data_IF_899968038933
#
_entry.id   IF_899968038933
#
_cell.length_a   1.000
_cell.length_b   1.000
_cell.length_c   1.000
_cell.angle_alpha   90.00
_cell.angle_beta   90.00
_cell.angle_gamma   90.00
#
_symmetry.space_group_name_H-M   'P 1'
#
loop_
_entity.id
_entity.type
_entity.pdbx_description
1 polymer ?
#
# COMPACT_ATOMS: atom_id res chain seq x y z
N UNK A 1 -19.76 -52.37 -46.75
CA UNK A 1 -18.71 -50.25 -47.09
C UNK A 1 -19.86 -49.11 -46.90
N UNK A 2 -19.65 -48.83 -45.62
CA UNK A 2 -20.56 -48.05 -45.60
C UNK A 2 -19.78 -46.61 -45.26
N UNK A 3 -19.24 -45.69 -46.18
CA UNK A 3 -18.71 -44.08 -46.28
C UNK A 3 -19.66 -43.12 -45.67
N UNK A 4 -20.25 -42.93 -44.84
CA UNK A 4 -20.72 -42.26 -43.89
C UNK A 4 -20.32 -41.03 -44.78
N UNK A 5 -20.72 -39.73 -45.54
CA UNK A 5 -20.42 -38.79 -46.01
C UNK A 5 -21.00 -38.20 -44.75
N UNK A 6 -20.01 -37.66 -44.16
CA UNK A 6 -20.58 -36.03 -42.95
C UNK A 6 -21.41 -35.40 -43.99
N UNK A 7 -22.27 -34.83 -43.03
CA UNK A 7 -22.78 -33.87 -44.28
C UNK A 7 -22.13 -32.09 -43.90
N UNK A 8 -21.82 -31.31 -44.77
CA UNK A 8 -21.15 -30.20 -43.91
C UNK A 8 -21.83 -29.32 -42.53
N UNK A 9 -23.49 -29.42 -42.66
CA UNK A 9 -23.85 -29.09 -41.47
C UNK A 9 -23.60 -29.47 -40.53
N UNK A 10 -23.15 -30.57 -39.82
CA UNK A 10 -22.50 -31.54 -38.92
C UNK A 10 -21.14 -30.58 -38.34
N UNK A 11 -20.53 -30.65 -39.75
CA UNK A 11 -18.57 -29.57 -38.75
C UNK A 11 -19.54 -28.20 -38.26
N UNK A 12 -20.22 -27.72 -39.01
CA UNK A 12 -20.99 -26.19 -38.70
C UNK A 12 -21.16 -26.35 -37.60
N UNK A 13 -22.07 -27.23 -36.85
CA UNK A 13 -22.43 -27.12 -35.93
C UNK A 13 -21.53 -27.69 -34.72
N UNK A 14 -20.94 -28.46 -34.83
CA UNK A 14 -19.22 -28.15 -34.05
C UNK A 14 -18.90 -27.63 -33.81
N UNK A 15 -18.71 -26.63 -34.79
CA UNK A 15 -17.72 -25.11 -34.94
C UNK A 15 -18.59 -23.77 -34.07
N UNK A 16 -20.31 -24.10 -33.95
CA UNK A 16 -20.81 -23.24 -33.13
C UNK A 16 -20.91 -23.89 -32.06
N UNK A 17 -20.75 -25.08 -31.48
CA UNK A 17 -20.56 -25.45 -30.42
C UNK A 17 -18.99 -25.49 -29.38
N UNK A 18 -18.49 -25.62 -30.09
CA UNK A 18 -16.93 -25.24 -30.13
C UNK A 18 -16.99 -23.37 -29.32
N UNK A 19 -17.42 -22.46 -30.10
CA UNK A 19 -17.61 -21.26 -30.09
C UNK A 19 -18.50 -21.24 -29.00
N UNK A 20 -19.47 -21.29 -28.78
CA UNK A 20 -20.50 -21.17 -27.50
C UNK A 20 -19.63 -21.83 -26.06
N UNK A 21 -18.94 -22.66 -25.93
CA UNK A 21 -17.72 -23.24 -24.90
C UNK A 21 -16.71 -22.04 -24.84
N UNK A 22 -16.25 -21.88 -25.92
CA UNK A 22 -15.27 -20.65 -25.94
C UNK A 22 -15.64 -19.36 -25.37
N UNK A 23 -16.89 -19.28 -25.57
CA UNK A 23 -17.56 -18.05 -25.33
C UNK A 23 -18.16 -17.93 -23.84
N UNK A 24 -18.65 -19.11 -22.94
CA UNK A 24 -18.58 -19.30 -21.86
C UNK A 24 -17.97 -19.49 -21.08
N UNK A 25 -16.45 -19.85 -21.24
CA UNK A 25 -15.24 -19.73 -20.59
C UNK A 25 -14.49 -18.38 -20.69
N UNK A 26 -14.61 -17.84 -21.35
CA UNK A 26 -14.65 -16.19 -21.38
C UNK A 26 -15.02 -15.53 -20.47
N UNK A 27 -16.85 -15.57 -20.84
CA UNK A 27 -17.32 -14.69 -19.80
C UNK A 27 -17.21 -14.70 -18.27
N UNK A 28 -16.98 -16.37 -18.21
CA UNK A 28 -16.77 -17.23 -16.64
C UNK A 28 -15.42 -16.46 -15.96
N UNK A 29 -14.24 -16.39 -16.79
CA UNK A 29 -12.49 -15.92 -16.96
C UNK A 29 -12.85 -14.43 -16.30
N UNK A 30 -13.57 -14.02 -17.00
CA UNK A 30 -13.54 -12.05 -16.97
C UNK A 30 -14.69 -11.72 -16.12
N UNK A 31 -15.63 -12.97 -14.91
CA UNK A 31 -16.47 -12.91 -14.38
C UNK A 31 -15.25 -12.83 -12.37
N UNK A 32 -14.53 -13.64 -13.00
CA UNK A 32 -13.77 -14.43 -11.99
C UNK A 32 -12.85 -13.17 -11.48
N UNK A 33 -11.88 -12.83 -13.20
CA UNK A 33 -11.07 -11.61 -12.86
C UNK A 33 -11.37 -10.12 -12.37
N UNK A 34 -12.62 -10.40 -12.32
CA UNK A 34 -13.09 -8.72 -12.15
C UNK A 34 -13.28 -8.52 -10.47
N UNK A 35 -14.03 -10.04 -9.76
CA UNK A 35 -13.98 -10.28 -8.53
C UNK A 35 -12.65 -10.31 -7.82
N UNK A 36 -11.63 -11.04 -8.56
CA UNK A 36 -10.09 -11.01 -7.96
C UNK A 36 -9.76 -9.44 -7.88
N UNK A 37 -9.64 -8.65 -9.28
CA UNK A 37 -9.21 -7.70 -8.97
C UNK A 37 -9.85 -6.75 -7.99
N UNK A 38 -11.38 -6.66 -7.30
CA UNK A 38 -12.01 -6.03 -6.80
C UNK A 38 -11.45 -5.83 -5.43
N UNK A 39 -11.33 -7.37 -5.14
CA UNK A 39 -11.06 -8.26 -3.81
C UNK A 39 -9.51 -7.38 -3.45
N UNK A 40 -8.53 -7.43 -4.38
CA UNK A 40 -7.06 -7.19 -4.19
C UNK A 40 -7.14 -5.53 -3.91
N UNK A 41 -8.07 -5.17 -5.00
CA UNK A 41 -7.55 -3.88 -4.53
C UNK A 41 -8.71 -2.96 -3.67
N UNK A 42 -9.26 -3.58 -2.63
CA UNK A 42 -10.06 -3.44 -1.48
C UNK A 42 -9.57 -3.19 -0.30
N UNK A 43 -9.18 -4.40 -0.08
CA UNK A 43 -7.76 -4.78 0.69
C UNK A 43 -6.58 -3.89 0.59
N UNK A 44 -6.22 -3.24 -0.61
CA UNK A 44 -5.35 -2.40 -1.02
C UNK A 44 -5.67 -0.92 -0.61
N UNK A 45 -7.00 -0.83 -0.71
CA UNK A 45 -7.13 0.49 -0.27
C UNK A 45 -7.86 0.78 1.33
N UNK A 46 -7.84 -0.38 2.15
CA UNK A 46 -7.98 -0.48 3.23
C UNK A 46 -6.53 -0.20 4.01
N UNK A 47 -5.86 -0.60 3.30
CA UNK A 47 -4.13 -0.80 3.94
C UNK A 47 -3.85 0.63 3.36
N UNK A 48 -4.22 1.46 2.04
CA UNK A 48 -3.69 2.89 2.27
C UNK A 48 -4.24 3.78 3.36
N UNK A 49 -5.76 3.63 3.23
CA UNK A 49 -6.21 3.95 4.09
C UNK A 49 -5.77 4.36 6.08
N UNK A 50 -5.27 2.88 6.11
CA UNK A 50 -4.56 2.93 7.27
C UNK A 50 -3.54 3.73 7.55
N UNK A 51 -2.55 3.23 6.50
CA UNK A 51 -1.12 4.48 6.49
C UNK A 51 -1.47 5.66 6.52
N UNK A 52 -2.67 6.24 5.24
CA UNK A 52 -2.57 7.89 6.17
C UNK A 52 -3.14 8.52 7.11
N UNK A 53 -3.62 7.41 7.91
CA UNK A 53 -4.61 8.18 9.09
C UNK A 53 -3.83 7.94 10.16
N UNK A 54 -2.96 6.99 10.12
CA UNK A 54 -1.71 6.30 11.34
C UNK A 54 -1.11 7.70 11.14
N UNK A 55 -0.48 7.48 9.95
CA UNK A 55 0.76 8.97 9.32
C UNK A 55 0.03 10.10 10.10
N UNK A 56 -1.09 10.36 10.01
CA UNK A 56 -1.56 11.85 10.52
C UNK A 56 -1.28 12.24 11.83
N UNK A 57 -1.58 11.16 12.57
CA UNK A 57 -2.00 10.97 13.78
C UNK A 57 -0.03 11.02 14.65
N UNK A 58 0.76 9.99 13.87
CA UNK A 58 2.55 10.09 14.16
C UNK A 58 2.64 11.41 14.01
N UNK A 59 2.38 12.44 12.91
CA UNK A 59 2.34 13.80 12.75
C UNK A 59 2.37 14.52 13.55
N UNK A 60 0.58 14.36 14.09
CA UNK A 60 0.63 15.33 15.59
C UNK A 60 1.13 15.23 16.62
N UNK A 61 1.62 13.80 16.99
CA UNK A 61 2.56 13.64 17.66
C UNK A 61 4.19 14.02 18.16
N UNK A 62 4.51 13.84 16.58
CA UNK A 62 5.95 14.24 16.54
C UNK A 62 5.82 15.71 16.38
N UNK A 63 5.15 16.41 16.28
CA UNK A 63 5.00 17.88 15.82
C UNK A 63 4.91 18.47 17.70
N UNK A 64 3.93 17.66 18.25
CA UNK A 64 3.63 18.37 19.39
C UNK A 64 4.67 17.79 20.69
N UNK A 65 5.28 17.08 20.56
CA UNK A 65 6.56 16.29 20.89
C UNK A 65 8.01 17.37 20.65
N UNK A 66 8.07 17.69 19.78
CA UNK A 66 9.37 18.67 19.02
C UNK A 66 8.98 20.03 19.48
N UNK A 67 7.61 20.86 19.56
CA UNK A 67 7.69 21.72 19.88
C UNK A 67 7.39 21.89 21.89
N UNK A 68 7.04 20.83 22.39
CA UNK A 68 7.67 20.76 23.96
C UNK A 68 9.37 20.60 24.19
N UNK A 69 9.19 19.90 23.38
CA UNK A 69 11.01 19.63 23.58
C UNK A 69 11.22 17.94 24.27
N UNK A 70 10.18 17.62 24.49
CA UNK A 70 10.10 16.34 25.01
C UNK A 70 8.63 15.53 24.81
N UNK A 71 9.21 13.99 25.11
CA UNK A 71 7.86 13.17 24.69
C UNK A 71 7.26 12.17 25.74
N UNK A 72 6.30 11.82 26.12
CA UNK A 72 5.89 11.04 27.35
C UNK A 72 6.10 9.71 26.86
N UNK A 73 6.23 8.64 27.75
CA UNK A 73 6.03 7.07 27.64
C UNK A 73 4.38 6.51 27.00
N UNK A 74 3.73 7.46 27.33
CA UNK A 74 2.44 6.65 26.05
C UNK A 74 2.26 7.18 25.04
N UNK A 75 2.99 8.51 24.70
CA UNK A 75 3.11 9.23 23.22
C UNK A 75 4.34 7.85 22.70
N UNK A 76 5.26 8.00 22.95
CA UNK A 76 6.37 6.89 22.79
C UNK A 76 5.69 5.51 22.22
N UNK A 77 5.10 4.83 23.08
CA UNK A 77 4.20 3.99 23.52
C UNK A 77 3.06 4.01 21.87
N UNK A 78 3.18 4.88 21.59
CA UNK A 78 1.54 5.22 20.37
C UNK A 78 2.47 5.27 19.28
N UNK A 79 3.69 5.62 19.17
CA UNK A 79 4.39 5.98 17.79
C UNK A 79 5.32 4.81 17.51
N UNK A 80 5.46 4.17 18.63
CA UNK A 80 6.06 2.51 18.30
C UNK A 80 5.01 2.00 17.64
N UNK A 81 3.76 1.74 17.93
CA UNK A 81 2.61 0.64 18.05
C UNK A 81 2.49 1.19 16.23
N UNK A 82 2.19 2.26 16.37
CA UNK A 82 2.02 3.31 15.09
C UNK A 82 2.92 2.86 13.64
N UNK A 83 4.16 3.09 14.39
CA UNK A 83 5.06 2.59 13.09
C UNK A 83 5.08 0.83 13.03
N UNK A 84 5.18 0.45 13.42
CA UNK A 84 4.93 -1.34 13.49
C UNK A 84 3.91 -1.04 12.78
N UNK A 85 2.77 -0.74 12.84
CA UNK A 85 1.45 -0.94 11.77
C UNK A 85 1.57 -0.17 10.81
N UNK A 86 2.24 0.26 10.27
CA UNK A 86 2.75 1.37 9.35
C UNK A 86 3.63 0.37 8.15
N UNK A 87 4.65 -0.54 9.00
CA UNK A 87 5.05 -1.48 8.22
C UNK A 87 4.41 -2.52 7.79
N UNK A 88 3.30 -3.26 8.62
CA UNK A 88 2.55 -4.16 8.53
C UNK A 88 1.44 -3.82 7.22
N UNK A 89 0.98 -2.93 7.40
CA UNK A 89 0.55 -1.74 6.19
C UNK A 89 1.19 -2.19 5.10
N UNK A 90 2.31 -1.49 4.63
CA UNK A 90 3.27 -1.48 3.91
C UNK A 90 3.96 -2.83 3.15
N UNK A 91 3.84 -4.13 3.78
CA UNK A 91 4.54 -5.39 3.50
C UNK A 91 2.64 -5.75 2.91
N UNK A 92 1.80 -5.56 3.51
CA UNK A 92 0.59 -6.26 3.22
C UNK A 92 0.32 -5.40 1.90
N UNK A 93 0.54 -3.85 1.42
CA UNK A 93 0.59 -3.91 0.06
C UNK A 93 1.55 -4.45 -1.29
N UNK A 94 2.17 -4.94 -0.86
CA UNK A 94 3.59 -5.43 -1.62
C UNK A 94 2.83 -6.42 -1.52
N UNK A 95 2.39 -7.28 -0.93
CA UNK A 95 1.75 -8.51 -0.88
C UNK A 95 1.06 -8.52 -1.62
N UNK A 96 -0.32 -8.09 -1.72
CA UNK A 96 -1.26 -7.94 -3.04
C UNK A 96 -1.05 -7.34 -3.84
N UNK A 97 0.12 -6.51 -4.15
CA UNK A 97 0.30 -6.18 -5.60
C UNK A 97 1.18 -7.58 -5.90
N UNK A 98 1.85 -8.06 -5.38
CA UNK A 98 2.81 -9.20 -5.90
C UNK A 98 1.28 -10.48 -5.86
N UNK A 99 0.85 -10.93 -5.39
CA UNK A 99 -0.32 -11.47 -5.73
C UNK A 99 -1.59 -10.71 -7.06
N UNK A 100 -1.18 -9.71 -7.41
CA UNK A 100 -2.00 -8.92 -8.71
C UNK A 100 -1.48 -9.61 -9.44
N UNK A 101 0.35 -9.07 -9.09
CA UNK A 101 0.78 -9.07 -10.45
C UNK A 101 1.29 -10.35 -10.60
N UNK A 102 0.88 -11.96 -9.93
CA UNK A 102 1.05 -13.00 -10.11
C UNK A 102 0.16 -13.77 -11.13
N UNK A 103 -1.32 -13.45 -10.40
CA UNK A 103 -2.20 -13.90 -11.02
C UNK A 103 -3.27 -13.27 -12.01
N UNK A 104 -2.77 -11.82 -12.17
CA UNK A 104 -3.58 -11.04 -13.46
C UNK A 104 -3.48 -12.26 -14.92
N UNK A 105 -4.33 -11.80 -15.73
CA UNK A 105 -4.60 -13.10 -16.80
C UNK A 105 -3.77 -12.16 -17.70
N UNK A 106 -3.16 -13.28 -18.75
CA UNK A 106 -2.88 -12.73 -19.81
C UNK A 106 -3.57 -11.98 -20.69
N UNK A 107 -4.47 -12.22 -21.02
CA UNK A 107 -5.93 -11.44 -21.69
C UNK A 107 -6.27 -10.26 -20.76
N UNK A 108 -5.69 -9.93 -19.85
CA UNK A 108 -6.21 -8.40 -19.37
C UNK A 108 -5.58 -7.57 -20.30
N UNK A 109 -6.40 -6.78 -21.06
CA UNK A 109 -6.21 -5.52 -21.28
C UNK A 109 -5.95 -4.10 -20.76
N UNK A 110 -6.26 -4.56 -19.15
CA UNK A 110 -6.21 -2.95 -18.70
C UNK A 110 -5.47 -3.06 -17.66
N UNK A 111 -4.04 -4.28 -17.17
CA UNK A 111 -3.01 -4.37 -16.39
C UNK A 111 -2.38 -3.11 -16.39
N UNK A 112 -2.28 -3.23 -15.09
CA UNK A 112 -1.56 -1.75 -14.55
C UNK A 112 0.11 -2.27 -14.01
N UNK A 113 1.00 -2.34 -14.20
CA UNK A 113 2.22 -2.34 -13.48
C UNK A 113 3.21 -1.80 -12.96
N UNK A 114 4.16 -1.59 -11.73
CA UNK A 114 5.11 -0.98 -11.10
C UNK A 114 6.31 -1.50 -12.29
N UNK A 115 6.54 -0.20 -12.87
CA UNK A 115 8.60 -0.90 -13.63
C UNK A 115 9.23 -1.23 -12.95
N UNK A 116 9.54 -2.50 -12.71
CA UNK A 116 10.73 -2.92 -11.77
C UNK A 116 11.76 -2.60 -11.71
N UNK A 117 12.45 -1.96 -12.42
CA UNK A 117 13.90 -1.58 -12.75
C UNK A 117 14.76 -0.59 -11.87
N UNK A 118 13.91 -0.61 -10.69
CA UNK A 118 14.28 -0.23 -9.74
C UNK A 118 13.76 0.17 -8.29
N UNK A 119 13.03 -0.74 -8.43
CA UNK A 119 11.77 -0.76 -6.90
C UNK A 119 12.00 -1.80 -5.56
N UNK A 120 12.60 -1.76 -4.88
CA UNK A 120 13.04 -2.30 -3.49
C UNK A 120 11.87 -1.98 -2.85
N UNK A 121 11.37 -2.98 -1.96
CA UNK A 121 10.63 -2.77 -0.78
C UNK A 121 11.47 -2.06 0.10
N UNK A 122 11.17 -1.23 0.64
CA UNK A 122 12.05 0.06 1.72
C UNK A 122 11.10 -0.04 3.25
N UNK A 123 11.17 -0.53 4.27
CA UNK A 123 10.96 -1.07 5.42
C UNK A 123 11.45 0.55 6.54
N UNK A 124 11.57 1.77 5.56
CA UNK A 124 11.34 2.82 6.81
C UNK A 124 10.78 3.10 8.08
N UNK A 125 9.57 2.23 7.80
CA UNK A 125 8.58 2.28 8.90
C UNK A 125 9.17 1.45 9.96
N UNK A 126 9.31 0.14 9.60
CA UNK A 126 10.18 -0.69 10.49
C UNK A 126 11.69 -0.30 10.99
N UNK A 127 12.45 0.32 10.40
CA UNK A 127 13.61 1.03 10.91
C UNK A 127 12.92 2.22 12.50
N UNK A 128 12.25 2.91 11.72
CA UNK A 128 11.61 4.16 12.37
C UNK A 128 10.83 3.42 13.73
N UNK A 129 10.18 2.24 13.68
CA UNK A 129 9.78 0.99 14.82
C UNK A 129 11.15 0.81 15.74
N UNK A 130 11.99 0.42 15.30
CA UNK A 130 13.01 -0.38 16.07
C UNK A 130 13.81 1.21 16.47
N UNK A 131 13.90 1.99 16.11
CA UNK A 131 14.63 3.31 16.96
C UNK A 131 13.56 3.72 18.06
N UNK A 132 12.46 4.09 17.94
CA UNK A 132 11.43 3.82 19.24
C UNK A 132 11.24 3.01 20.06
N UNK A 133 11.29 1.47 20.02
CA UNK A 133 12.16 0.77 20.47
C UNK A 133 12.92 0.88 21.56
N UNK A 134 13.81 1.26 20.79
CA UNK A 134 15.36 1.50 21.77
C UNK A 134 15.10 2.62 22.51
N UNK A 135 14.48 3.71 22.23
CA UNK A 135 13.52 4.64 23.04
C UNK A 135 13.05 3.99 24.63
N UNK A 136 12.44 3.19 23.98
CA UNK A 136 11.59 3.07 25.27
C UNK A 136 12.22 1.95 26.29
N UNK A 137 12.90 1.21 25.82
CA UNK A 137 14.22 0.14 26.71
C UNK A 137 15.19 1.10 27.00
N UNK A 138 15.24 2.11 26.60
CA UNK A 138 16.23 3.41 27.84
C UNK A 138 15.50 4.11 28.55
N UNK A 139 14.12 4.07 28.14
CA UNK A 139 13.71 5.35 29.26
C UNK A 139 13.11 3.69 30.43
N UNK A 140 13.11 2.98 29.72
CA UNK A 140 12.77 1.67 31.30
C UNK A 140 14.40 1.73 32.32
N UNK A 141 14.88 1.80 31.33
CA UNK A 141 16.84 1.30 32.26
C UNK A 141 16.69 2.61 32.88
N UNK A 142 16.65 3.94 32.64
CA UNK A 142 16.85 4.88 33.04
C UNK A 142 15.41 5.44 34.52
N UNK A 143 14.12 4.90 33.90
CA UNK A 143 13.18 5.38 35.17
C UNK A 143 13.23 6.34 34.62
N UNK A 144 12.93 7.11 33.38
CA UNK A 144 12.59 8.17 33.42
C UNK A 144 10.97 7.84 32.50
N UNK A 145 10.15 9.05 32.92
CA UNK A 145 9.18 9.24 32.35
C UNK A 145 8.82 10.15 31.32
N UNK A 146 9.98 10.44 30.32
CA UNK A 146 9.66 11.29 29.24
C UNK A 146 11.15 11.22 28.50
N UNK A 147 11.06 11.27 26.90
CA UNK A 147 12.21 11.59 26.50
C UNK A 147 12.67 12.74 26.18
N UNK A 148 13.42 13.34 26.49
CA UNK A 148 14.23 14.71 26.46
C UNK A 148 14.38 14.57 25.18
N UNK A 149 13.94 15.68 24.51
CA UNK A 149 14.46 15.88 22.69
C UNK A 149 15.40 16.54 22.73
N UNK A 150 16.79 16.00 22.68
CA UNK A 150 17.76 16.95 22.49
C UNK A 150 18.85 16.38 21.70
N UNK A 151 20.26 17.15 21.23
CA UNK A 151 20.75 16.40 20.36
C UNK A 151 20.33 15.55 18.94
N UNK A 152 21.17 14.51 18.99
CA UNK A 152 20.62 13.37 18.15
C UNK A 152 19.28 12.86 18.43
N UNK A 153 18.79 12.78 19.40
CA UNK A 153 16.97 12.21 19.20
C UNK A 153 16.35 13.74 18.92
N UNK A 154 16.53 14.54 18.76
CA UNK A 154 15.82 15.92 18.11
C UNK A 154 16.12 16.02 16.63
N UNK A 155 17.67 15.63 16.15
CA UNK A 155 17.66 15.15 14.70
C UNK A 155 16.83 14.17 14.13
N UNK A 156 16.99 13.36 15.44
CA UNK A 156 15.92 12.14 14.65
C UNK A 156 14.41 12.15 14.42
N UNK A 157 13.74 12.78 15.18
CA UNK A 157 12.63 13.16 15.87
C UNK A 157 12.22 14.08 14.56
N UNK A 158 13.11 15.15 13.76
CA UNK A 158 13.14 15.89 12.78
C UNK A 158 12.81 15.13 11.53
N UNK A 159 13.76 14.23 11.49
CA UNK A 159 13.82 13.79 9.78
C UNK A 159 12.69 12.59 10.19
N UNK A 160 12.39 12.24 11.11
CA UNK A 160 10.88 11.13 11.08
C UNK A 160 9.64 12.18 10.79
N UNK A 161 9.74 13.30 11.16
CA UNK A 161 8.55 14.50 10.62
C UNK A 161 8.43 14.82 9.66
N UNK A 162 9.69 15.17 9.01
CA UNK A 162 9.83 15.25 7.58
C UNK A 162 9.54 14.17 6.51
N UNK A 163 9.56 12.57 7.05
CA UNK A 163 9.30 11.69 6.32
C UNK A 163 7.61 11.86 6.46
N UNK A 164 7.06 11.28 7.72
CA UNK A 164 5.90 11.94 7.62
C UNK A 164 4.48 12.84 7.08
N UNK A 165 5.75 14.17 6.79
CA UNK A 165 5.24 15.53 6.55
C UNK A 165 5.05 15.38 4.86
N UNK A 166 6.27 14.78 4.12
CA UNK A 166 6.06 14.12 2.76
C UNK A 166 4.70 13.10 2.40
N UNK A 167 4.88 12.14 2.80
CA UNK A 167 4.05 11.10 3.15
C UNK A 167 2.41 12.07 2.97
N UNK A 168 2.24 12.88 4.29
CA UNK A 168 0.59 13.81 3.82
C UNK A 168 0.37 14.39 2.71
N UNK A 169 1.61 15.13 3.08
CA UNK A 169 1.58 16.21 1.61
C UNK A 169 1.26 15.27 0.06
N UNK A 170 1.98 14.10 0.09
CA UNK A 170 1.50 13.21 -1.42
C UNK A 170 0.04 12.86 -1.22
N UNK A 171 -0.44 12.35 -0.20
CA UNK A 171 -1.73 12.19 0.49
C UNK A 171 -2.84 13.33 -0.25
N UNK A 172 -2.62 14.06 -0.02
CA UNK A 172 -3.37 15.71 -0.24
C UNK A 172 -3.03 15.77 -1.53
N UNK A 173 -2.43 15.54 -2.20
CA UNK A 173 -1.84 16.46 -3.38
C UNK A 173 -2.86 15.32 -4.36
N UNK A 174 -2.25 13.92 -4.09
CA UNK A 174 -3.20 12.96 -5.02
C UNK A 174 -4.66 12.87 -4.64
N UNK A 175 -5.04 13.05 -3.87
CA UNK A 175 -6.54 13.06 -3.47
C UNK A 175 -7.15 15.00 -4.05
N UNK A 176 -6.48 15.81 -3.83
CA UNK A 176 -7.02 16.70 -4.25
C UNK A 176 -6.63 16.95 -6.25
N UNK A 177 -5.90 16.47 -6.76
CA UNK A 177 -5.77 16.22 -8.04
C UNK A 177 -6.80 14.80 -8.51
N UNK A 178 -6.92 13.73 -8.12
CA UNK A 178 -7.64 12.36 -8.24
C UNK A 178 -8.87 12.26 -8.05
N UNK A 179 -9.30 12.96 -6.94
CA UNK A 179 -10.97 12.71 -5.98
C UNK A 179 -11.00 13.21 -5.76
N UNK A 180 -11.14 14.69 -6.21
CA UNK A 180 -11.74 16.20 -5.42
C UNK A 180 -13.11 15.91 -6.26
N UNK A 181 -13.49 15.77 -7.53
CA UNK A 181 -14.56 15.57 -7.87
C UNK A 181 -16.12 14.34 -7.58
N UNK A 182 -14.98 13.79 -6.63
CA UNK A 182 -15.47 12.25 -6.38
C UNK A 182 -15.70 12.50 -4.44
N UNK A 183 -17.26 12.06 -5.00
CA UNK A 183 -18.03 11.59 -3.51
C UNK A 183 -17.75 10.81 -2.41
N UNK A 184 -17.35 10.64 -1.48
CA UNK A 184 -16.45 9.98 -0.52
C UNK A 184 -16.98 8.68 -0.58
N UNK A 185 -18.18 8.66 -0.64
CA UNK A 185 -18.65 7.01 -0.81
C UNK A 185 -18.25 6.50 -1.72
N UNK A 186 -17.84 6.99 -3.45
CA UNK A 186 -17.29 6.70 -4.41
C UNK A 186 -15.85 6.23 -4.52
N UNK A 187 -15.08 7.12 -3.78
CA UNK A 187 -13.68 7.09 -3.59
C UNK A 187 -12.80 5.61 -4.02
N UNK A 188 -13.21 4.82 -2.68
CA UNK A 188 -13.50 3.42 -2.71
C UNK A 188 -13.32 2.99 -4.47
N UNK A 189 -14.22 2.79 -4.65
CA UNK A 189 -14.65 2.49 -6.04
C UNK A 189 -13.44 3.14 -7.47
N UNK A 190 -13.92 4.35 -7.14
CA UNK A 190 -13.00 5.13 -8.26
C UNK A 190 -11.17 4.54 -8.47
N UNK A 191 -10.50 4.07 -6.68
CA UNK A 191 -9.28 4.29 -6.37
C UNK A 191 -8.75 2.65 -7.09
N UNK A 192 -9.79 1.74 -6.77
CA UNK A 192 -10.06 0.47 -7.24
C UNK A 192 -9.43 0.35 -8.62
N UNK A 193 -10.88 0.92 -9.20
CA UNK A 193 -11.11 0.37 -10.98
C UNK A 193 -9.87 1.52 -11.90
N UNK A 194 -9.78 2.43 -11.14
CA UNK A 194 -8.41 3.00 -11.64
C UNK A 194 -7.24 2.54 -11.66
N UNK A 195 -7.14 1.75 -10.48
CA UNK A 195 -5.67 1.27 -10.05
C UNK A 195 -4.58 2.15 -9.38
N UNK A 196 -5.58 3.09 -8.47
CA UNK A 196 -4.89 4.42 -8.25
C UNK A 196 -4.01 3.67 -6.87
N UNK A 197 -4.60 2.70 -6.43
CA UNK A 197 -4.09 1.98 -5.28
C UNK A 197 -2.42 1.09 -6.22
N UNK A 198 -1.87 0.99 -6.97
CA UNK A 198 -0.59 0.33 -7.30
C UNK A 198 -0.01 2.20 -7.19
N UNK A 199 -0.53 3.25 -7.77
CA UNK A 199 0.10 4.70 -8.15
C UNK A 199 0.64 5.25 -6.65
N UNK A 200 -0.42 4.33 -5.75
CA UNK A 200 -0.38 4.78 -4.54
C UNK A 200 0.91 4.10 -3.44
N UNK A 201 0.88 2.82 -4.06
CA UNK A 201 1.85 1.84 -3.74
C UNK A 201 3.58 2.84 -4.01
N UNK A 202 3.84 2.72 -5.52
CA UNK A 202 4.79 3.14 -5.73
C UNK A 202 5.21 4.30 -5.70
N UNK A 203 4.32 5.34 -5.57
CA UNK A 203 4.52 6.67 -5.29
C UNK A 203 5.07 6.92 -3.54
N UNK A 204 4.48 6.45 -2.87
CA UNK A 204 4.86 5.89 -1.44
C UNK A 204 6.02 5.62 -0.81
N UNK A 205 6.30 4.19 -1.59
CA UNK A 205 7.63 3.66 -1.91
C UNK A 205 8.92 4.44 -2.61
N UNK A 206 8.85 5.43 -3.23
CA UNK A 206 9.71 6.40 -3.60
C UNK A 206 9.80 7.63 -2.92
N UNK A 207 8.77 7.88 -2.17
CA UNK A 207 8.91 8.45 -0.88
C UNK A 207 10.14 8.22 -0.33
N UNK A 208 9.37 6.89 0.65
CA UNK A 208 10.02 6.05 1.35
C UNK A 208 11.69 5.89 0.84
N UNK A 209 12.22 5.52 -0.55
CA UNK A 209 13.66 5.05 -0.75
C UNK A 209 14.21 6.40 -0.60
N UNK A 210 14.04 7.52 -0.50
CA UNK A 210 14.66 8.80 -0.08
C UNK A 210 15.67 8.83 0.82
N UNK A 211 15.08 7.79 1.73
CA UNK A 211 15.37 8.00 3.32
C UNK A 211 16.14 6.28 4.06
N UNK A 212 16.58 5.48 2.76
CA UNK A 212 17.04 4.13 2.99
C UNK A 212 17.97 3.77 3.56
N UNK A 213 18.65 4.82 3.61
CA UNK A 213 20.03 4.71 4.67
C UNK A 213 19.99 6.21 5.71
N UNK A 214 18.92 6.83 6.19
CA UNK A 214 18.43 6.83 7.19
C UNK A 214 18.81 5.78 8.35
N UNK A 215 19.94 6.60 9.47
CA UNK A 215 20.64 5.77 10.46
C UNK A 215 19.91 6.51 11.86
N UNK A 216 18.97 5.73 12.26
CA UNK A 216 17.95 6.06 13.29
C UNK A 216 18.90 5.31 14.35
N UNK A 217 19.62 6.20 15.33
CA UNK A 217 20.50 5.63 16.01
C UNK A 217 20.30 6.61 17.38
N UNK A 218 20.43 6.03 18.85
CA UNK A 218 21.01 6.59 20.43
C UNK A 218 22.24 7.59 20.33
#
# INVERSE_FOLDING_TARGET
MFKRVRRPGDYMLFVVLVLLVSFLVNVYISIDNYKFRYRVGRESYTNIEKIKSTNKTNNEILNNAIKAGCLDNMELLKLYKNYGELSDSMVSLWDEYSFYEENISILDFGKKKIDKNNVVFNDIYGTIEEYFRSLMDEEMKTQSYKVELTGKTLENFNSILIISNNIDSYYNEFYDKNLSSIDIEDREKAIIKKYYWIDMLEDINEINQKYINSDFTL
#
